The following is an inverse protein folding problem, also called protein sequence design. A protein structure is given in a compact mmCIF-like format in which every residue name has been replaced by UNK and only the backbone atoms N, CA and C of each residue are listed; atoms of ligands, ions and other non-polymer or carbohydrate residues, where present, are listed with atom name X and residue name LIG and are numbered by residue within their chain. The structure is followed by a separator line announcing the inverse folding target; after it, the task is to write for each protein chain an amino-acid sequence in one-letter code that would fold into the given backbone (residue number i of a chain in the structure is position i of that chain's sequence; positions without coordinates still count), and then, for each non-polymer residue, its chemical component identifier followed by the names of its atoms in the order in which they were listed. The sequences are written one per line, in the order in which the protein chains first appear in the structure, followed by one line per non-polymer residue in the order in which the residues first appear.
data_IF_166220203759
#
_entry.id   IF_166220203759
#
_cell.length_a   1.000
_cell.length_b   1.000
_cell.length_c   1.000
_cell.angle_alpha   90.00
_cell.angle_beta   90.00
_cell.angle_gamma   90.00
#
_symmetry.space_group_name_H-M   'P 1'
#
loop_
_entity.id
_entity.type
_entity.pdbx_description
1 polymer ?
#
# COMPACT_ATOMS: atom_id res chain seq x y z
N UNK A 1 14.17 18.72 -23.07
CA UNK A 1 13.84 17.91 -22.09
C UNK A 1 14.17 16.39 -22.97
N UNK A 2 15.54 15.81 -22.83
CA UNK A 2 15.38 14.20 -22.94
C UNK A 2 14.29 12.87 -22.14
N UNK A 3 13.26 12.62 -22.61
CA UNK A 3 12.67 11.44 -22.20
C UNK A 3 10.89 12.01 -22.08
N UNK A 4 10.41 13.33 -21.87
CA UNK A 4 9.17 13.80 -21.53
C UNK A 4 8.73 13.91 -22.74
N UNK A 5 7.50 13.37 -23.62
CA UNK A 5 7.06 13.78 -24.79
C UNK A 5 6.60 15.28 -24.55
N UNK A 6 5.78 15.88 -25.48
CA UNK A 6 5.41 17.64 -25.06
C UNK A 6 3.89 17.09 -25.11
N UNK A 7 3.32 15.94 -25.43
CA UNK A 7 1.98 15.23 -25.73
C UNK A 7 2.04 15.01 -23.75
N UNK A 8 2.75 14.41 -23.46
CA UNK A 8 3.04 13.97 -22.20
C UNK A 8 2.60 15.25 -20.87
N UNK A 9 3.92 15.99 -21.15
CA UNK A 9 3.93 17.28 -21.27
C UNK A 9 2.48 18.32 -20.33
N UNK A 10 1.99 18.21 -22.03
CA UNK A 10 0.56 19.36 -22.07
C UNK A 10 -0.61 18.44 -21.35
N UNK A 11 -0.16 16.81 -20.99
CA UNK A 11 -1.53 16.48 -20.42
C UNK A 11 -1.53 16.31 -18.88
N UNK A 12 -0.11 16.12 -18.61
CA UNK A 12 0.04 16.55 -17.18
C UNK A 12 -0.09 18.04 -16.46
N UNK A 13 -0.12 19.13 -17.61
CA UNK A 13 -0.22 20.52 -17.04
C UNK A 13 -1.47 20.81 -17.24
N UNK A 14 -2.68 20.04 -18.26
CA UNK A 14 -3.70 20.00 -18.19
C UNK A 14 -4.62 20.37 -19.27
N UNK A 15 -3.65 20.46 -20.31
CA UNK A 15 -4.09 20.60 -21.72
C UNK A 15 -4.25 19.78 -22.01
N UNK A 16 -5.68 19.67 -23.03
CA UNK A 16 -6.37 18.85 -23.77
C UNK A 16 -5.51 18.12 -25.17
N UNK A 17 -4.49 19.23 -25.43
CA UNK A 17 -3.46 19.00 -26.83
C UNK A 17 -2.15 19.52 -26.28
N UNK A 18 -1.04 19.38 -27.29
CA UNK A 18 -0.34 19.60 -26.88
C UNK A 18 0.33 21.14 -27.87
N UNK A 19 -0.62 21.25 -28.83
CA UNK A 19 -0.53 22.89 -29.78
C UNK A 19 -0.23 23.99 -28.56
N UNK A 20 -1.02 23.96 -27.57
CA UNK A 20 -0.96 24.97 -27.26
C UNK A 20 0.65 25.12 -25.84
N UNK A 21 0.99 24.08 -25.63
CA UNK A 21 2.58 23.89 -24.91
C UNK A 21 3.56 24.43 -25.86
N UNK A 22 3.23 24.09 -27.21
CA UNK A 22 3.61 23.92 -28.25
C UNK A 22 4.49 25.75 -28.61
N UNK A 23 3.23 26.20 -28.44
CA UNK A 23 3.28 27.80 -28.97
C UNK A 23 4.41 28.52 -27.73
N UNK A 24 3.12 27.90 -26.57
CA UNK A 24 4.44 28.55 -25.09
C UNK A 24 6.14 28.18 -25.48
N UNK A 25 6.21 27.31 -25.59
CA UNK A 25 7.58 26.66 -25.69
C UNK A 25 7.96 27.44 -27.27
N UNK A 26 7.55 27.42 -28.31
CA UNK A 26 8.04 28.19 -29.41
C UNK A 26 7.99 29.84 -29.10
N UNK A 27 7.39 30.58 -28.42
CA UNK A 27 7.35 31.51 -27.70
C UNK A 27 6.74 33.00 -28.47
N UNK A 28 5.51 32.01 -29.25
CA UNK A 28 4.27 32.43 -30.52
C UNK A 28 3.45 32.77 -29.16
N UNK A 29 2.89 32.14 -27.92
CA UNK A 29 1.60 32.38 -27.79
C UNK A 29 2.35 32.96 -25.65
N UNK A 30 3.41 33.62 -25.64
CA UNK A 30 3.91 33.85 -24.35
C UNK A 30 3.48 35.09 -23.56
N UNK A 31 2.15 35.59 -24.36
CA UNK A 31 1.69 37.30 -23.81
C UNK A 31 0.64 36.56 -22.73
N UNK A 32 0.06 35.58 -22.43
CA UNK A 32 -0.96 34.88 -21.65
C UNK A 32 -0.86 33.65 -21.01
N UNK A 33 0.47 33.21 -20.49
CA UNK A 33 1.14 32.28 -19.91
C UNK A 33 -0.07 32.31 -18.43
N UNK A 34 -1.04 31.85 -17.96
CA UNK A 34 -1.19 31.58 -16.76
C UNK A 34 -0.63 30.98 -15.69
N UNK A 35 -0.54 31.76 -14.64
CA UNK A 35 0.55 31.59 -13.63
C UNK A 35 0.31 30.10 -13.15
N UNK A 36 -0.79 29.49 -12.66
CA UNK A 36 -0.97 28.46 -12.34
C UNK A 36 -0.07 27.14 -13.83
N UNK A 37 -0.14 27.69 -14.73
CA UNK A 37 0.58 27.43 -15.89
C UNK A 37 2.02 26.80 -15.10
N UNK A 38 2.40 28.39 -14.98
CA UNK A 38 4.25 28.03 -14.62
C UNK A 38 4.26 27.35 -13.30
N UNK A 39 3.56 27.81 -12.66
CA UNK A 39 3.66 26.62 -11.34
C UNK A 39 3.48 25.54 -11.53
N UNK A 40 2.40 24.96 -12.09
CA UNK A 40 2.56 23.40 -12.37
C UNK A 40 3.98 22.85 -13.05
N UNK A 41 4.13 23.68 -14.30
CA UNK A 41 4.99 23.15 -14.81
C UNK A 41 6.63 23.45 -14.46
N UNK A 42 7.15 23.97 -13.46
CA UNK A 42 8.12 24.39 -12.44
C UNK A 42 8.02 22.87 -11.37
N UNK A 43 6.90 22.73 -11.00
CA UNK A 43 7.12 21.16 -10.54
C UNK A 43 6.90 20.03 -11.41
N UNK A 44 6.34 20.39 -12.75
CA UNK A 44 6.63 18.73 -13.47
C UNK A 44 7.87 18.58 -13.92
N UNK A 45 8.51 19.76 -14.17
CA UNK A 45 10.09 19.90 -14.72
C UNK A 45 11.04 19.90 -13.45
N UNK A 46 10.60 20.28 -12.47
CA UNK A 46 11.47 19.86 -11.49
C UNK A 46 12.47 21.17 -11.21
N UNK A 47 12.12 22.15 -11.94
CA UNK A 47 12.97 23.54 -11.70
C UNK A 47 12.28 24.77 -10.92
N UNK A 48 12.57 25.76 -10.68
CA UNK A 48 12.25 27.07 -9.95
C UNK A 48 11.55 27.58 -10.79
N UNK A 49 10.72 28.29 -10.39
CA UNK A 49 10.00 29.56 -11.24
C UNK A 49 10.65 30.56 -11.73
N UNK A 50 11.55 30.81 -11.18
CA UNK A 50 12.79 32.16 -11.70
C UNK A 50 13.36 31.44 -12.77
N UNK A 51 13.63 30.12 -12.58
CA UNK A 51 14.26 29.50 -13.82
C UNK A 51 13.38 30.16 -15.22
N UNK A 52 12.21 29.37 -14.85
CA UNK A 52 11.39 28.96 -16.06
C UNK A 52 11.05 30.77 -16.62
N UNK A 53 11.09 31.36 -15.51
CA UNK A 53 10.95 32.76 -15.76
C UNK A 53 12.15 33.47 -16.68
N UNK A 54 13.23 33.04 -16.54
CA UNK A 54 14.88 33.28 -16.61
C UNK A 54 15.37 34.27 -16.03
N UNK A 55 14.97 34.68 -14.62
CA UNK A 55 15.50 35.35 -13.74
C UNK A 55 16.52 34.74 -13.21
N UNK A 56 17.28 33.84 -13.37
CA UNK A 56 18.76 32.86 -12.81
C UNK A 56 19.93 33.08 -13.85
N UNK A 57 21.01 33.62 -13.10
CA UNK A 57 22.22 34.56 -13.39
C UNK A 57 22.77 33.36 -14.62
N UNK A 58 22.60 31.91 -14.38
CA UNK A 58 23.12 30.85 -15.24
C UNK A 58 21.66 29.90 -15.76
N UNK A 59 21.87 29.64 -16.78
CA UNK A 59 20.82 28.88 -17.35
C UNK A 59 21.24 27.25 -17.05
N UNK A 60 20.45 26.95 -16.32
CA UNK A 60 20.67 25.17 -15.87
C UNK A 60 20.71 24.43 -17.05
N UNK A 61 20.55 25.04 -18.54
CA UNK A 61 20.91 24.22 -19.41
C UNK A 61 22.67 24.12 -19.97
N UNK A 62 23.17 24.94 -19.41
CA UNK A 62 24.89 25.14 -19.91
C UNK A 62 25.63 24.57 -19.11
N UNK A 63 25.02 24.00 -17.89
CA UNK A 63 26.04 23.53 -16.97
C UNK A 63 25.15 21.66 -16.99
N UNK A 64 26.57 20.82 -17.78
CA UNK A 64 26.48 19.80 -17.97
C UNK A 64 25.88 19.08 -16.70
N UNK A 65 26.13 19.18 -15.61
CA UNK A 65 25.93 18.36 -14.25
C UNK A 65 24.53 19.02 -13.57
N UNK A 66 23.63 19.64 -14.22
CA UNK A 66 22.59 20.16 -14.08
C UNK A 66 21.49 19.22 -15.02
N UNK A 67 22.02 18.90 -16.48
CA UNK A 67 21.56 17.99 -17.15
C UNK A 67 21.40 16.72 -16.45
N UNK A 68 22.34 16.14 -16.10
CA UNK A 68 23.20 14.93 -15.45
C UNK A 68 21.69 14.23 -14.45
N UNK A 69 21.64 15.08 -13.67
CA UNK A 69 20.75 15.32 -12.27
C UNK A 69 19.40 15.40 -13.03
N UNK A 70 19.34 16.00 -13.60
CA UNK A 70 17.67 15.57 -14.04
C UNK A 70 17.53 14.82 -14.60
N UNK A 71 18.12 13.86 -15.93
CA UNK A 71 17.95 12.54 -16.20
C UNK A 71 17.88 11.74 -15.04
N UNK A 72 19.14 11.78 -13.93
CA UNK A 72 18.69 11.04 -12.81
C UNK A 72 17.42 10.55 -11.89
N UNK A 73 17.16 12.03 -11.81
CA UNK A 73 15.73 12.20 -10.92
C UNK A 73 14.58 11.64 -11.81
N UNK A 74 14.78 11.92 -13.12
CA UNK A 74 13.17 10.99 -14.26
C UNK A 74 13.65 9.24 -13.56
N UNK A 75 14.79 9.26 -14.25
CA UNK A 75 15.07 7.74 -14.13
C UNK A 75 14.83 6.84 -12.39
N UNK A 76 15.34 7.66 -11.29
CA UNK A 76 14.43 7.24 -10.09
C UNK A 76 13.44 7.68 -9.95
N UNK A 77 12.39 8.61 -10.36
CA UNK A 77 11.38 8.73 -10.26
C UNK A 77 10.57 7.40 -10.93
N UNK A 78 10.67 6.97 -12.37
CA UNK A 78 10.40 5.57 -13.00
C UNK A 78 10.49 4.29 -12.15
N UNK A 79 11.98 4.34 -11.59
CA UNK A 79 12.33 3.53 -10.52
C UNK A 79 11.24 3.21 -9.57
N UNK A 80 10.97 4.20 -9.11
CA UNK A 80 10.33 4.16 -7.66
C UNK A 80 8.94 4.04 -8.09
N UNK A 81 8.45 4.41 -8.94
CA UNK A 81 7.07 4.28 -9.62
C UNK A 81 6.79 2.83 -10.03
N UNK A 82 7.29 2.39 -10.21
CA UNK A 82 7.05 0.97 -10.78
C UNK A 82 7.29 -0.19 -9.28
N UNK A 83 8.52 0.49 -8.30
CA UNK A 83 8.90 0.05 -7.08
C UNK A 83 7.08 0.13 -5.99
N UNK A 84 6.74 1.28 -6.16
CA UNK A 84 5.27 1.40 -5.50
C UNK A 84 4.35 0.66 -6.31
N UNK A 85 4.26 0.33 -7.76
CA UNK A 85 3.15 -0.17 -8.45
C UNK A 85 3.10 -1.32 -7.78
N UNK A 86 4.33 -2.03 -7.92
CA UNK A 86 4.30 -3.69 -7.50
C UNK A 86 4.37 -4.09 -5.80
N UNK A 87 4.58 -2.97 -5.11
CA UNK A 87 4.41 -2.92 -3.46
C UNK A 87 3.23 -2.92 -3.07
N UNK A 88 2.14 -2.13 -3.68
CA UNK A 88 1.00 -1.74 -3.69
C UNK A 88 0.07 -3.23 -3.88
N UNK A 89 0.44 -4.07 -5.30
CA UNK A 89 -0.19 -5.07 -5.29
C UNK A 89 0.05 -6.03 -4.47
N UNK A 90 1.33 -6.23 -3.97
CA UNK A 90 1.93 -6.96 -3.17
C UNK A 90 0.89 -7.31 -1.64
N UNK A 91 0.83 -5.87 -1.40
CA UNK A 91 0.63 -5.20 -0.20
C UNK A 91 -1.40 -6.00 -0.01
N UNK A 92 -1.93 -5.34 -1.00
CA UNK A 92 -3.03 -6.18 -1.84
C UNK A 92 -3.48 -6.94 -1.60
N UNK A 93 -2.43 -7.70 -2.10
CA UNK A 93 -2.46 -9.30 -1.96
C UNK A 93 -2.43 -10.43 -0.70
N UNK A 94 -1.42 -9.43 0.33
CA UNK A 94 -1.02 -9.74 1.48
C UNK A 94 -2.53 -9.63 2.71
N UNK A 95 -3.17 -8.04 2.34
CA UNK A 95 -4.35 -8.07 2.88
C UNK A 95 -5.64 -8.82 2.90
N UNK A 96 -5.34 -9.33 1.75
CA UNK A 96 -6.80 -10.45 1.62
C UNK A 96 -6.11 -11.70 2.01
N UNK A 97 -5.16 -11.90 2.10
CA UNK A 97 -4.71 -13.26 2.81
C UNK A 97 -4.81 -12.96 4.45
N UNK A 98 -4.81 -12.13 4.52
CA UNK A 98 -5.17 -11.63 6.59
C UNK A 98 -6.37 -11.68 6.82
N UNK A 99 -7.39 -11.21 5.78
CA UNK A 99 -8.85 -11.24 6.12
C UNK A 99 -9.50 -12.47 6.23
N UNK A 100 -8.99 -13.20 5.00
CA UNK A 100 -9.35 -14.85 5.25
C UNK A 100 -8.94 -15.42 6.34
N UNK A 101 -7.49 -14.83 6.88
CA UNK A 101 -7.11 -15.78 8.01
C UNK A 101 -7.66 -15.34 9.28
N UNK A 102 -8.51 -13.89 9.69
CA UNK A 102 -9.08 -13.71 10.32
C UNK A 102 -10.68 -14.41 10.82
N UNK A 103 -11.02 -14.50 9.53
CA UNK A 103 -12.72 -14.94 8.84
C UNK A 103 -12.40 -16.59 9.34
N UNK A 104 -11.01 -17.27 9.24
CA UNK A 104 -11.15 -18.60 9.44
C UNK A 104 -11.11 -18.94 10.85
N UNK A 105 -9.75 -18.18 11.62
CA UNK A 105 -9.43 -18.23 12.65
C UNK A 105 -10.98 -17.75 14.39
N UNK A 106 -12.19 -17.20 13.09
CA UNK A 106 -13.31 -16.30 14.17
C UNK A 106 -14.24 -17.74 13.81
N UNK A 107 -14.33 -18.58 12.80
CA UNK A 107 -14.95 -20.00 12.54
C UNK A 107 -14.45 -20.63 13.44
N UNK A 108 -13.14 -21.58 13.78
CA UNK A 108 -12.61 -22.01 14.31
C UNK A 108 -12.79 -21.95 15.89
N UNK A 109 -12.78 -21.30 16.20
CA UNK A 109 -13.05 -20.65 17.78
C UNK A 109 -14.44 -20.85 18.19
N UNK A 110 -15.60 -20.52 16.98
CA UNK A 110 -16.96 -20.80 17.37
C UNK A 110 -17.10 -22.27 17.49
N UNK A 111 -16.64 -23.07 15.71
CA UNK A 111 -17.06 -24.43 15.97
C UNK A 111 -16.10 -25.39 17.13
N UNK A 112 -15.23 -24.86 17.74
CA UNK A 112 -14.79 -25.07 18.46
C UNK A 112 -15.03 -25.08 20.23
N UNK A 113 -15.84 -23.90 20.33
CA UNK A 113 -16.49 -23.28 21.37
C UNK A 113 -18.04 -24.05 21.40
N UNK A 114 -18.35 -24.71 20.12
CA UNK A 114 -19.79 -25.45 19.99
C UNK A 114 -19.19 -27.11 20.31
N UNK A 115 -18.24 -27.43 19.98
CA UNK A 115 -17.79 -28.86 20.13
C UNK A 115 -17.42 -29.05 21.74
N UNK A 116 -17.13 -28.20 22.03
CA UNK A 116 -17.26 -28.12 23.73
C UNK A 116 -17.73 -28.16 24.47
N UNK A 117 -19.05 -27.79 24.04
CA UNK A 117 -20.31 -27.82 24.79
C UNK A 117 -21.19 -29.11 24.79
N UNK A 118 -20.81 -29.48 23.15
CA UNK A 118 -21.84 -30.59 23.37
C UNK A 118 -21.18 -31.84 23.80
N UNK A 119 -20.03 -31.81 23.95
CA UNK A 119 -19.10 -32.81 24.89
C UNK A 119 -19.37 -32.33 25.83
N UNK A 120 -19.37 -31.84 26.78
CA UNK A 120 -19.54 -31.16 28.03
C UNK A 120 -21.47 -31.62 28.43
N UNK A 121 -22.26 -31.46 27.48
CA UNK A 121 -23.61 -31.95 27.48
C UNK A 121 -23.82 -33.66 27.64
N UNK A 122 -23.16 -34.02 26.46
CA UNK A 122 -22.48 -35.43 26.79
C UNK A 122 -22.39 -36.41 27.89
N UNK A 123 -21.31 -35.89 28.28
CA UNK A 123 -20.60 -35.76 29.29
C UNK A 123 -21.75 -36.07 30.72
N UNK A 124 -22.66 -35.07 30.75
CA UNK A 124 -23.54 -34.70 31.65
C UNK A 124 -24.69 -36.04 31.33
N UNK A 125 -25.35 -36.24 30.08
CA UNK A 125 -26.02 -37.38 29.21
C UNK A 125 -25.55 -38.98 29.83
N UNK A 126 -24.23 -38.90 30.12
CA UNK A 126 -23.77 -40.00 30.03
C UNK A 126 -22.36 -40.30 31.54
N UNK A 127 -23.02 -40.65 31.98
CA UNK A 127 -21.82 -40.21 33.64
C UNK A 127 -20.81 -41.35 33.34
N UNK A 128 -21.30 -42.49 33.11
CA UNK A 128 -20.29 -43.44 32.85
C UNK A 128 -19.02 -43.14 31.35
N UNK A 129 -19.12 -42.24 31.02
CA UNK A 129 -18.62 -41.72 29.88
C UNK A 129 -16.97 -41.72 30.38
N UNK A 130 -16.97 -41.20 31.08
CA UNK A 130 -15.19 -41.07 31.68
C UNK A 130 -14.53 -42.37 31.80
N UNK A 131 -15.48 -43.31 32.51
CA UNK A 131 -14.46 -44.29 32.84
C UNK A 131 -14.37 -45.58 31.40
N UNK A 132 -14.78 -44.64 30.07
CA UNK A 132 -15.09 -45.57 29.33
C UNK A 132 -13.55 -45.10 28.61
N UNK A 133 -12.91 -46.78 28.17
CA UNK A 133 -11.50 -46.38 27.44
C UNK A 133 -11.56 -45.31 26.22
N UNK A 134 -10.75 -44.16 26.88
CA UNK A 134 -10.54 -43.08 25.51
C UNK A 134 -11.36 -42.39 26.32
N UNK A 135 -12.21 -41.85 27.07
CA UNK A 135 -13.40 -41.21 27.28
C UNK A 135 -12.93 -39.76 27.67
N UNK A 136 -12.06 -40.17 29.28
CA UNK A 136 -11.12 -38.95 29.08
C UNK A 136 -10.63 -37.72 27.99
N UNK A 137 -9.63 -39.08 27.30
CA UNK A 137 -8.55 -38.29 26.34
C UNK A 137 -9.51 -37.60 25.14
N UNK A 138 -10.54 -38.16 25.32
CA UNK A 138 -11.01 -37.51 23.76
C UNK A 138 -11.77 -35.68 24.47
N UNK A 139 -12.13 -36.08 25.77
CA UNK A 139 -12.66 -34.89 26.36
C UNK A 139 -11.54 -33.63 26.61
N UNK A 140 -10.34 -34.31 26.92
CA UNK A 140 -9.40 -33.47 26.91
C UNK A 140 -8.56 -32.91 25.50
N UNK A 141 -8.79 -33.70 24.47
CA UNK A 141 -8.39 -33.38 23.07
C UNK A 141 -9.62 -32.22 22.55
N UNK A 142 -10.95 -32.25 23.30
CA UNK A 142 -11.55 -31.12 22.32
C UNK A 142 -11.63 -30.13 23.04
N UNK A 143 -11.47 -29.94 24.76
CA UNK A 143 -10.58 -28.73 25.85
C UNK A 143 -9.23 -27.72 25.36
N UNK A 144 -8.48 -29.25 24.43
CA UNK A 144 -6.71 -28.58 24.33
C UNK A 144 -7.71 -27.58 22.75
N UNK A 145 -8.34 -28.18 22.09
CA UNK A 145 -8.35 -27.63 20.70
C UNK A 145 -9.44 -26.42 20.93
N UNK A 146 -10.54 -26.54 22.05
CA UNK A 146 -11.32 -24.59 22.31
C UNK A 146 -10.05 -24.09 23.31
N UNK A 147 -9.56 -24.50 23.42
CA UNK A 147 -8.13 -23.30 24.42
C UNK A 147 -7.16 -22.73 23.39
N UNK A 148 -6.89 -23.53 22.24
CA UNK A 148 -5.74 -23.51 20.84
C UNK A 148 -6.80 -22.22 20.58
N UNK A 149 -7.76 -22.52 20.24
CA UNK A 149 -8.56 -21.36 19.27
C UNK A 149 -9.02 -20.37 19.98
N UNK A 150 -9.25 -20.19 21.32
CA UNK A 150 -9.32 -19.08 21.85
C UNK A 150 -8.02 -18.15 21.86
N UNK A 151 -7.16 -18.74 22.04
CA UNK A 151 -5.97 -18.05 22.06
C UNK A 151 -5.64 -17.85 20.56
N UNK A 152 -5.64 -18.57 19.86
CA UNK A 152 -5.72 -17.62 18.42
C UNK A 152 -6.04 -16.46 18.22
N UNK A 153 -7.93 -16.49 18.66
CA UNK A 153 -8.26 -15.66 18.46
C UNK A 153 -7.87 -14.41 19.05
N UNK A 154 -7.56 -14.80 20.64
CA UNK A 154 -6.87 -13.39 21.16
C UNK A 154 -5.96 -12.77 20.85
N UNK A 155 -4.91 -13.37 20.55
CA UNK A 155 -3.93 -12.86 19.24
C UNK A 155 -4.15 -12.17 18.27
N UNK A 156 -5.37 -12.44 17.38
CA UNK A 156 -5.50 -12.04 16.45
C UNK A 156 -6.18 -10.47 16.77
N UNK A 157 -7.03 -10.83 17.79
CA UNK A 157 -7.51 -9.31 18.50
C UNK A 157 -6.63 -8.54 18.67
N UNK A 158 -5.53 -8.73 19.63
CA UNK A 158 -4.51 -8.22 19.65
C UNK A 158 -3.91 -7.37 18.49
N UNK A 159 -3.18 -8.39 17.70
CA UNK A 159 -2.89 -7.64 16.25
C UNK A 159 -3.40 -6.37 15.84
N UNK A 160 -4.79 -6.90 15.27
CA UNK A 160 -5.82 -5.75 15.06
C UNK A 160 -6.18 -4.39 15.60
N UNK A 161 -5.69 -4.62 16.90
CA UNK A 161 -5.47 -3.39 17.68
C UNK A 161 -4.36 -2.34 17.71
N UNK A 162 -3.16 -3.06 17.96
CA UNK A 162 -2.13 -2.47 17.64
C UNK A 162 -1.72 -2.56 16.35
N UNK A 163 -2.31 -2.69 15.26
CA UNK A 163 -2.66 -2.20 13.56
C UNK A 163 -3.37 -0.98 13.66
N UNK A 164 -4.35 -0.95 14.71
CA UNK A 164 -5.26 0.47 14.61
C UNK A 164 -4.54 1.24 15.55
N UNK A 165 -3.66 1.36 16.11
CA UNK A 165 -3.18 2.07 16.65
C UNK A 165 -1.84 3.17 16.05
N UNK A 166 -0.80 2.07 15.39
CA UNK A 166 -0.24 2.60 14.54
C UNK A 166 -0.72 3.34 12.88
N UNK A 167 -1.71 3.65 13.33
CA UNK A 167 -2.47 4.70 12.19
C UNK A 167 -2.60 4.48 10.53
N UNK A 168 -3.04 3.04 10.74
CA UNK A 168 -4.14 2.89 9.76
C UNK A 168 -3.54 2.24 8.43
N UNK A 169 -2.28 2.51 7.75
CA UNK A 169 -1.31 2.16 6.83
C UNK A 169 -0.57 1.18 7.62
N UNK A 170 -1.37 -0.47 7.09
CA UNK A 170 0.04 -1.55 7.17
C UNK A 170 0.65 -1.20 5.65
N UNK A 171 1.81 -0.66 5.70
CA UNK A 171 2.44 -0.42 5.05
C UNK A 171 3.73 -1.73 6.12
N UNK A 172 3.43 -2.99 5.17
CA UNK A 172 4.33 -4.42 5.02
C UNK A 172 5.45 -3.31 4.70
N UNK A 173 6.63 -3.18 5.55
CA UNK A 173 7.70 -3.16 5.18
C UNK A 173 8.45 -4.52 4.37
N UNK A 174 8.09 -4.54 3.10
CA UNK A 174 8.74 -5.68 1.77
C UNK A 174 10.20 -5.46 2.08
N UNK A 175 11.34 -5.28 3.36
CA UNK A 175 12.75 -5.80 3.05
C UNK A 175 12.69 -6.85 2.91
N UNK A 176 13.04 -7.70 1.69
CA UNK A 176 13.26 -8.69 1.28
C UNK A 176 14.91 -8.23 0.78
N UNK A 177 15.60 -8.81 1.62
CA UNK A 177 17.13 -8.86 1.84
C UNK A 177 17.30 -9.64 0.24
#
# INVERSE_FOLDING_TARGET
MVGLSQLNAARQLGYANSSKLAKIEGGKDSSQIPLWVIKRASCLYDVSVDYLLGNTETMEAEDARHAALREMMVHMREHWERLRERDVIVQQGLLERFIVIEQLVTLLDCEAAEAAAAMARFVELNPGWLDMRGGSRLVDAVERTSAAARTARARLNRHRRESKAAGGAPQLDLVFA
#
